data_IF_816736745837
#
_entry.id   IF_816736745837
#
_cell.length_a   1.000
_cell.length_b   1.000
_cell.length_c   1.000
_cell.angle_alpha   90.00
_cell.angle_beta   90.00
_cell.angle_gamma   90.00
#
_symmetry.space_group_name_H-M   'P 1'
#
loop_
_entity.id
_entity.type
_entity.pdbx_description
1 polymer ?
#
# COMPACT_ATOMS: atom_id res chain seq x y z
N UNK A 1 23.01 3.30 -6.82
CA UNK A 1 22.75 2.82 -8.09
C UNK A 1 21.04 3.19 -7.95
N UNK A 2 20.96 4.44 -7.41
CA UNK A 2 20.00 4.99 -6.66
C UNK A 2 18.83 5.86 -7.39
N UNK A 3 18.92 5.68 -9.10
CA UNK A 3 18.42 7.24 -9.61
C UNK A 3 17.22 6.81 -10.18
N UNK A 4 16.71 5.06 -10.49
CA UNK A 4 15.24 4.80 -10.19
C UNK A 4 14.16 4.73 -9.55
N UNK A 5 14.53 4.22 -8.15
CA UNK A 5 14.11 4.75 -7.46
C UNK A 5 13.21 5.92 -7.02
N UNK A 6 13.97 6.93 -7.04
CA UNK A 6 14.08 8.12 -6.99
C UNK A 6 12.25 8.82 -8.05
N UNK A 7 11.85 7.82 -8.63
CA UNK A 7 10.65 7.91 -9.69
C UNK A 7 9.56 7.41 -9.26
N UNK A 8 9.67 6.64 -8.08
CA UNK A 8 8.36 5.80 -7.49
C UNK A 8 7.99 6.27 -5.77
N UNK A 9 6.71 6.44 -5.60
CA UNK A 9 6.47 6.65 -4.44
C UNK A 9 6.26 5.30 -3.68
N UNK A 10 7.07 5.07 -2.34
CA UNK A 10 6.79 4.43 -1.32
C UNK A 10 5.44 4.26 -0.60
N UNK A 11 5.05 3.34 -0.60
CA UNK A 11 3.58 3.07 -0.28
C UNK A 11 3.74 2.55 1.11
N UNK A 12 2.94 2.80 2.75
CA UNK A 12 3.01 2.11 3.65
C UNK A 12 1.54 2.04 4.23
N UNK A 13 1.14 0.30 4.41
CA UNK A 13 0.11 0.40 4.94
C UNK A 13 0.14 0.90 6.44
N UNK A 14 -0.61 1.51 7.17
CA UNK A 14 -1.18 2.17 8.62
C UNK A 14 -2.22 1.21 8.90
N UNK A 15 -2.06 1.27 10.42
CA UNK A 15 -3.59 0.85 11.19
C UNK A 15 -3.54 2.32 11.54
N UNK A 16 -5.16 3.16 11.90
CA UNK A 16 -5.28 3.82 12.76
C UNK A 16 -5.67 3.80 14.19
N UNK A 17 -5.85 4.56 15.27
CA UNK A 17 -6.39 4.19 16.41
C UNK A 17 -7.55 3.74 16.56
N UNK A 18 -8.07 3.73 15.96
CA UNK A 18 -9.53 2.85 15.60
C UNK A 18 -9.84 1.82 14.95
N UNK A 19 -8.40 1.12 14.60
CA UNK A 19 -8.67 -0.01 14.13
C UNK A 19 -8.70 0.03 12.27
N UNK A 20 -8.79 1.49 11.35
CA UNK A 20 -8.82 1.62 10.01
C UNK A 20 -7.54 0.89 9.68
N UNK A 21 -7.56 0.52 8.44
CA UNK A 21 -6.09 0.34 7.56
C UNK A 21 -6.18 1.20 6.33
N UNK A 22 -5.37 2.16 6.35
CA UNK A 22 -5.46 2.23 4.86
C UNK A 22 -3.83 2.57 4.39
N UNK A 23 -3.63 2.64 2.93
CA UNK A 23 -2.47 2.76 2.92
C UNK A 23 -2.14 4.79 2.52
N UNK A 24 -1.05 4.71 2.86
CA UNK A 24 -0.53 5.79 3.04
C UNK A 24 1.18 6.71 2.07
N UNK A 25 1.45 7.61 1.53
CA UNK A 25 2.73 8.00 1.48
C UNK A 25 3.63 7.62 1.93
N UNK A 26 4.69 6.84 2.17
CA UNK A 26 5.32 6.74 3.04
C UNK A 26 6.40 7.88 3.78
N UNK A 27 6.54 8.85 2.46
CA UNK A 27 7.75 10.11 2.94
C UNK A 27 6.96 11.09 3.35
N UNK A 28 5.69 10.93 2.80
CA UNK A 28 4.57 12.56 3.81
C UNK A 28 3.37 11.85 4.58
N UNK A 29 3.37 10.62 4.67
CA UNK A 29 2.58 10.23 5.86
C UNK A 29 0.92 10.26 5.23
N UNK A 30 1.42 10.83 4.14
CA UNK A 30 -0.73 11.58 3.85
C UNK A 30 -0.94 9.67 3.37
N UNK A 31 -2.65 10.37 3.25
CA UNK A 31 -3.15 8.94 3.04
C UNK A 31 -3.70 8.71 1.40
N UNK A 32 -3.32 8.02 0.80
CA UNK A 32 -3.58 8.68 -0.46
C UNK A 32 -4.93 8.40 -0.73
N UNK A 33 -4.94 9.40 -1.86
CA UNK A 33 -6.19 9.93 -2.14
C UNK A 33 -7.61 9.04 -3.10
N UNK A 34 -8.54 8.98 -2.86
CA UNK A 34 -9.71 8.23 -3.87
C UNK A 34 -9.54 6.88 -2.89
N UNK A 35 -9.42 6.41 -2.11
CA UNK A 35 -8.95 4.89 -1.40
C UNK A 35 -10.75 4.63 -1.04
N UNK A 36 -11.56 4.07 -1.67
CA UNK A 36 -12.60 3.44 -1.59
C UNK A 36 -12.82 2.83 -0.27
N UNK A 37 -11.95 1.85 -0.75
CA UNK A 37 -12.00 0.48 0.65
C UNK A 37 -10.65 -0.32 1.18
N UNK A 38 -10.55 -0.77 2.03
CA UNK A 38 -9.58 -1.61 2.73
C UNK A 38 -9.88 -2.35 3.49
N UNK A 39 -9.68 -3.82 2.98
CA UNK A 39 -9.57 -4.87 3.63
C UNK A 39 -8.62 -5.95 3.98
N UNK A 40 -8.71 -6.23 5.10
CA UNK A 40 -7.10 -7.46 5.18
C UNK A 40 -7.76 -8.45 5.89
N UNK A 41 -7.82 -9.73 5.01
CA UNK A 41 -8.21 -10.97 4.63
C UNK A 41 -7.17 -11.56 5.26
N UNK A 42 -7.59 -12.74 6.89
CA UNK A 42 -6.59 -13.54 7.51
C UNK A 42 -7.47 -14.27 7.63
N UNK A 43 -6.68 -15.37 6.89
CA UNK A 43 -7.80 -16.93 6.77
C UNK A 43 -6.60 -17.69 8.08
N UNK A 44 -6.99 -18.91 9.22
CA UNK A 44 -6.00 -19.86 9.53
C UNK A 44 -5.50 -20.63 8.20
N UNK A 45 -4.14 -20.96 8.60
CA UNK A 45 -3.13 -21.42 7.85
C UNK A 45 -2.99 -21.33 5.70
N UNK A 46 -3.73 -20.01 5.98
CA UNK A 46 -3.61 -18.65 4.19
C UNK A 46 -3.15 -17.61 4.62
N UNK A 47 -2.77 -17.62 3.40
CA UNK A 47 -1.60 -15.94 3.50
C UNK A 47 -2.71 -15.22 3.38
N UNK A 48 -2.08 -14.08 4.19
CA UNK A 48 -2.80 -12.54 4.77
C UNK A 48 -2.74 -11.85 3.20
N UNK A 49 -4.04 -11.61 3.20
CA UNK A 49 -4.36 -10.53 2.05
C UNK A 49 -4.70 -9.27 1.89
N UNK A 50 -4.34 -8.39 1.52
CA UNK A 50 -4.48 -6.57 1.51
C UNK A 50 -5.41 -6.77 -0.13
N UNK A 51 -6.45 -6.24 0.56
CA UNK A 51 -7.16 -5.79 -0.51
C UNK A 51 -7.66 -3.96 -0.51
N UNK A 52 -7.07 -3.42 -1.49
CA UNK A 52 -7.47 -2.06 -1.55
C UNK A 52 -8.06 -2.08 -2.75
N UNK A 53 -9.23 -0.77 -2.54
CA UNK A 53 -10.39 -0.82 -3.93
C UNK A 53 -10.15 1.20 -4.27
N UNK A 54 -10.11 1.45 -5.23
CA UNK A 54 -10.02 2.88 -5.57
C UNK A 54 -11.11 3.47 -6.32
N UNK A 55 -11.37 4.27 -5.80
CA UNK A 55 -12.48 5.09 -6.73
C UNK A 55 -11.92 5.53 -7.98
N UNK A 56 -12.23 4.93 -9.85
CA UNK A 56 -11.56 5.10 -10.72
C UNK A 56 -12.20 6.78 -11.57
N UNK A 57 -11.29 7.89 -10.83
CA UNK A 57 -11.05 9.49 -11.04
C UNK A 57 -10.68 9.49 -12.67
N UNK A 58 -11.25 10.07 -13.61
CA UNK A 58 -10.88 9.49 -14.85
C UNK A 58 -9.56 10.12 -15.42
N UNK A 59 -8.26 10.36 -14.39
CA UNK A 59 -7.12 10.92 -14.85
C UNK A 59 -6.29 10.13 -13.68
N UNK A 60 -6.28 9.60 -12.86
CA UNK A 60 -5.76 8.39 -12.34
C UNK A 60 -4.98 7.11 -11.91
N UNK A 61 -4.42 7.03 -12.33
CA UNK A 61 -4.06 5.19 -12.67
C UNK A 61 -3.28 5.32 -11.22
N UNK A 62 -2.72 4.38 -9.92
CA UNK A 62 -2.06 4.18 -9.26
C UNK A 62 -1.12 2.76 -10.06
N UNK A 63 0.07 3.08 -9.97
CA UNK A 63 0.93 2.09 -10.08
C UNK A 63 1.73 1.67 -8.94
N UNK A 64 1.39 0.41 -8.72
CA UNK A 64 1.79 -0.45 -7.90
C UNK A 64 3.00 -1.01 -7.90
N UNK A 65 4.13 -0.86 -7.75
CA UNK A 65 5.35 -1.62 -8.45
C UNK A 65 5.75 -2.61 -6.82
N UNK A 66 5.58 -3.88 -6.68
CA UNK A 66 5.70 -4.71 -5.59
C UNK A 66 7.39 -5.15 -5.63
N UNK A 67 8.33 -4.14 -4.43
CA UNK A 67 9.80 -4.95 -4.77
C UNK A 67 9.80 -6.06 -3.43
N UNK A 68 9.70 -7.13 -3.63
CA UNK A 68 9.58 -8.24 -3.13
C UNK A 68 11.32 -8.34 -2.48
N UNK A 69 11.95 -7.48 -1.65
CA UNK A 69 13.32 -7.53 -1.15
C UNK A 69 13.17 -8.39 -0.31
N UNK A 70 14.63 -9.50 -1.22
CA UNK A 70 14.50 -10.52 -0.66
C UNK A 70 14.46 -11.17 0.97
N UNK A 71 13.69 -11.89 1.58
CA UNK A 71 13.45 -12.58 2.65
C UNK A 71 14.47 -13.17 3.46
N UNK A 72 15.80 -12.91 3.02
CA UNK A 72 16.80 -13.32 3.45
C UNK A 72 17.89 -12.71 5.00
N UNK A 73 17.53 -11.73 5.58
CA UNK A 73 17.32 -11.09 6.81
C UNK A 73 16.26 -11.45 7.79
N UNK A 74 16.61 -12.53 8.37
CA UNK A 74 15.87 -12.87 9.33
C UNK A 74 16.83 -13.68 10.48
#
# INVERSE_FOLDING_TARGET
MDSELSRFRRLVLRRSQDGQVALHDAETGEMLESQAHVELIQEPFEVTKVVVTFLAAGNGGITLDLNDGNADEF
#
